data_IF_396346287992
#
_entry.id   IF_396346287992
#
_cell.length_a   1.000
_cell.length_b   1.000
_cell.length_c   1.000
_cell.angle_alpha   90.00
_cell.angle_beta   90.00
_cell.angle_gamma   90.00
#
_symmetry.space_group_name_H-M   'P 1'
#
loop_
_entity.id
_entity.type
_entity.pdbx_description
1 polymer ?
#
# COMPACT_ATOMS: atom_id res chain seq x y z
N UNK A 1 1.97 -22.98 -8.79
CA UNK A 1 1.09 -21.38 -7.94
C UNK A 1 2.14 -22.25 -6.59
N UNK A 2 1.69 -22.51 -5.59
CA UNK A 2 1.81 -23.07 -4.64
C UNK A 2 3.40 -22.95 -4.14
N UNK A 3 4.58 -23.56 -5.42
CA UNK A 3 5.85 -23.69 -5.02
C UNK A 3 6.39 -22.64 -5.10
N UNK A 4 5.71 -21.57 -6.05
CA UNK A 4 6.13 -20.34 -6.85
C UNK A 4 6.12 -19.28 -5.39
N UNK A 5 4.78 -19.05 -4.86
CA UNK A 5 4.32 -18.58 -3.91
C UNK A 5 5.29 -19.13 -2.30
N UNK A 6 5.61 -20.28 -2.09
CA UNK A 6 6.29 -20.46 -0.92
C UNK A 6 7.53 -20.09 -1.18
N UNK A 7 8.65 -20.16 -2.39
CA UNK A 7 9.73 -19.74 -2.56
C UNK A 7 10.14 -17.75 -2.71
N UNK A 8 9.08 -17.40 -2.90
CA UNK A 8 8.77 -15.79 -3.11
C UNK A 8 8.87 -15.07 -1.77
N UNK A 9 7.62 -16.36 -0.91
CA UNK A 9 7.70 -15.87 0.22
C UNK A 9 8.88 -16.15 1.35
N UNK A 10 9.68 -17.20 1.48
CA UNK A 10 10.96 -17.46 1.96
C UNK A 10 11.90 -16.38 1.58
N UNK A 11 12.28 -15.51 0.38
CA UNK A 11 12.96 -14.49 -0.08
C UNK A 11 12.45 -13.51 0.99
N UNK A 12 11.36 -12.86 0.58
CA UNK A 12 10.90 -11.90 1.36
C UNK A 12 11.28 -11.88 2.70
N UNK A 13 11.24 -13.26 3.85
CA UNK A 13 11.63 -12.92 5.09
C UNK A 13 12.91 -13.14 5.76
N UNK A 14 13.61 -13.28 4.47
CA UNK A 14 15.58 -12.65 4.76
C UNK A 14 15.06 -11.44 5.52
N UNK A 15 16.43 -11.65 6.69
CA UNK A 15 16.33 -11.29 7.80
C UNK A 15 16.49 -9.27 7.61
N UNK A 16 17.65 -9.20 6.48
CA UNK A 16 17.75 -7.52 5.94
C UNK A 16 16.68 -6.71 5.53
N UNK A 17 15.80 -8.04 4.60
CA UNK A 17 14.57 -7.39 3.70
C UNK A 17 13.41 -7.29 4.69
N UNK A 18 13.20 -7.94 5.67
CA UNK A 18 12.13 -8.14 6.52
C UNK A 18 12.60 -6.94 7.93
N UNK A 19 13.35 -6.91 8.13
CA UNK A 19 13.55 -5.81 9.35
C UNK A 19 13.65 -4.22 8.43
N UNK A 20 14.68 -4.15 7.42
CA UNK A 20 14.15 -3.18 6.45
C UNK A 20 12.69 -2.48 6.46
N UNK A 21 12.00 -3.56 5.47
CA UNK A 21 10.37 -2.84 5.43
C UNK A 21 9.88 -2.93 5.96
N UNK A 22 9.70 -3.98 6.82
CA UNK A 22 8.59 -3.84 8.11
C UNK A 22 8.71 -3.28 9.04
N UNK A 23 10.13 -2.50 9.70
CA UNK A 23 10.84 -1.90 10.82
C UNK A 23 10.21 -0.44 9.92
N UNK A 24 10.92 -0.19 8.54
CA UNK A 24 10.68 1.04 7.82
C UNK A 24 8.88 1.24 8.17
N UNK A 25 8.33 0.45 7.56
CA UNK A 25 6.63 0.72 7.73
C UNK A 25 6.34 1.01 8.66
N UNK A 26 6.38 0.37 10.15
CA UNK A 26 5.47 0.43 10.91
C UNK A 26 6.57 1.42 11.97
N UNK A 27 7.66 2.20 12.12
CA UNK A 27 8.52 3.10 12.37
C UNK A 27 7.76 4.02 11.44
N UNK A 28 7.57 4.64 10.16
CA UNK A 28 6.35 5.26 9.63
C UNK A 28 5.11 5.49 9.93
N UNK A 29 4.58 4.33 10.03
CA UNK A 29 2.59 4.53 10.77
C UNK A 29 3.40 4.88 12.24
N UNK A 30 4.03 4.30 12.62
CA UNK A 30 3.86 5.15 14.52
C UNK A 30 4.44 6.58 14.53
N UNK A 31 5.22 6.70 13.77
CA UNK A 31 6.12 8.32 13.54
C UNK A 31 4.68 9.36 12.89
N UNK A 32 3.79 8.85 11.75
CA UNK A 32 2.86 9.20 11.10
C UNK A 32 1.68 9.77 12.57
N UNK A 33 1.34 8.92 13.23
CA UNK A 33 0.41 8.87 14.27
C UNK A 33 0.81 9.73 15.45
N UNK A 34 2.02 9.72 15.58
CA UNK A 34 2.42 10.85 16.52
C UNK A 34 2.54 12.32 16.05
N UNK A 35 3.27 12.65 14.65
CA UNK A 35 3.40 13.75 13.67
C UNK A 35 1.28 14.23 13.40
N UNK A 36 0.80 13.24 13.41
CA UNK A 36 -0.89 13.98 13.22
C UNK A 36 -1.54 14.46 14.40
N UNK A 37 -0.97 13.87 15.44
CA UNK A 37 -1.49 13.99 16.72
C UNK A 37 -1.02 15.53 17.58
N UNK A 38 -0.02 15.68 17.05
CA UNK A 38 0.32 17.38 17.01
C UNK A 38 0.24 18.56 16.33
N UNK A 39 -0.94 17.98 15.18
CA UNK A 39 -1.58 18.50 14.62
C UNK A 39 -3.42 18.64 15.10
N UNK A 40 -3.77 18.40 16.19
CA UNK A 40 -4.80 18.24 16.89
C UNK A 40 -5.69 19.25 17.10
N UNK A 41 -6.66 19.81 16.62
CA UNK A 41 -7.25 21.58 16.25
C UNK A 41 -6.92 22.07 15.69
N UNK A 42 -5.99 21.88 14.34
CA UNK A 42 -5.63 22.73 13.39
C UNK A 42 -6.56 22.67 12.15
N UNK A 43 -7.47 21.34 11.99
CA UNK A 43 -8.58 21.46 11.12
C UNK A 43 -9.73 20.44 11.61
N UNK A 44 -10.65 20.71 11.21
CA UNK A 44 -12.23 19.99 11.62
C UNK A 44 -11.95 18.67 11.80
N UNK A 45 -11.52 18.09 10.63
CA UNK A 45 -11.35 16.66 10.91
C UNK A 45 -10.08 15.68 11.70
N UNK A 46 -9.20 17.22 12.35
CA UNK A 46 -8.25 16.32 13.36
C UNK A 46 -8.99 17.13 14.86
N UNK A 47 -9.96 17.90 14.67
CA UNK A 47 -10.52 18.03 16.11
C UNK A 47 -10.55 16.54 17.48
N UNK A 48 -10.52 17.38 18.63
CA UNK A 48 -10.75 16.66 19.41
C UNK A 48 -11.28 15.97 19.15
N UNK A 49 -13.07 16.20 19.36
CA UNK A 49 -14.47 15.81 19.31
C UNK A 49 -14.30 15.08 18.41
N UNK A 50 -14.14 15.15 16.67
CA UNK A 50 -14.02 14.19 15.62
C UNK A 50 -13.30 13.16 16.00
N UNK A 51 -12.00 13.13 16.43
CA UNK A 51 -11.09 12.10 17.01
C UNK A 51 -11.53 11.26 17.97
N UNK A 52 -11.95 11.62 19.14
CA UNK A 52 -12.68 11.00 19.77
C UNK A 52 -14.32 9.59 19.44
N UNK A 53 -14.21 9.63 18.09
CA UNK A 53 -15.17 9.09 17.60
C UNK A 53 -14.50 7.16 16.96
N UNK A 54 -15.73 6.83 16.92
CA UNK A 54 -15.17 4.87 17.08
C UNK A 54 -13.97 4.65 15.60
N UNK A 55 -14.17 5.65 14.91
CA UNK A 55 -13.13 5.78 13.53
C UNK A 55 -11.75 7.05 13.52
N UNK A 56 -11.71 7.39 14.76
CA UNK A 56 -10.63 8.79 15.01
C UNK A 56 -9.38 7.95 14.64
N UNK A 57 -9.20 6.50 15.53
CA UNK A 57 -7.85 6.21 15.18
C UNK A 57 -7.57 5.74 13.57
N UNK A 58 -8.27 5.54 12.68
CA UNK A 58 -8.49 5.48 11.02
C UNK A 58 -8.39 6.49 10.54
N UNK A 59 -8.96 8.01 10.73
CA UNK A 59 -8.44 9.23 10.59
C UNK A 59 -6.88 9.89 11.14
N UNK A 60 -6.68 9.15 12.38
CA UNK A 60 -4.97 9.56 12.44
C UNK A 60 -4.10 8.57 11.87
N UNK A 61 -4.53 7.76 11.21
CA UNK A 61 -3.84 6.75 9.95
C UNK A 61 -4.06 6.63 8.80
N UNK A 62 -4.96 7.17 8.39
CA UNK A 62 -5.24 7.63 6.85
C UNK A 62 -4.20 9.33 6.59
N UNK A 63 -3.62 9.95 7.66
CA UNK A 63 -2.69 10.33 7.30
C UNK A 63 -1.07 9.73 6.89
N UNK A 64 -1.11 8.73 7.25
CA UNK A 64 -0.30 7.65 6.90
C UNK A 64 -0.34 6.62 5.82
N UNK A 65 -1.10 6.93 5.13
CA UNK A 65 -1.76 5.92 3.88
C UNK A 65 -1.23 6.21 2.50
N UNK A 66 0.09 7.41 2.40
CA UNK A 66 0.58 7.55 0.96
C UNK A 66 2.22 7.29 1.82
N UNK A 67 2.67 7.37 2.77
CA UNK A 67 3.94 6.33 3.05
C UNK A 67 3.93 4.80 3.17
N UNK A 68 2.50 4.32 3.51
CA UNK A 68 2.58 3.12 3.16
C UNK A 68 2.13 2.27 2.01
N UNK A 69 1.64 3.48 0.59
CA UNK A 69 1.36 2.99 -0.46
C UNK A 69 3.04 3.59 -1.00
N UNK A 70 4.03 4.16 -0.76
CA UNK A 70 4.96 4.16 -1.09
C UNK A 70 6.05 3.31 -0.48
N UNK A 71 5.93 2.48 0.85
CA UNK A 71 6.39 1.65 0.83
C UNK A 71 6.16 0.21 -0.14
N UNK A 72 4.80 -0.04 -0.35
CA UNK A 72 4.20 -1.26 -0.91
C UNK A 72 4.55 -1.09 -2.10
N UNK A 73 5.07 0.18 -3.10
CA UNK A 73 5.42 0.51 -4.38
C UNK A 73 6.91 -0.24 -4.69
N UNK A 74 7.57 0.50 -3.53
CA UNK A 74 8.80 0.23 -3.18
C UNK A 74 9.52 -1.40 -3.07
N UNK A 75 8.51 -1.96 -2.08
CA UNK A 75 8.51 -3.57 -1.90
C UNK A 75 8.74 -4.70 -3.25
N UNK A 76 7.35 -4.21 -3.54
CA UNK A 76 6.96 -4.89 -5.51
C UNK A 76 7.77 -4.53 -6.38
N UNK A 77 8.05 -3.21 -6.82
CA UNK A 77 9.17 -2.77 -7.87
C UNK A 77 10.36 -3.52 -7.65
N UNK A 78 10.87 -3.22 -6.23
CA UNK A 78 12.35 -3.85 -6.10
C UNK A 78 12.17 -5.50 -5.81
N UNK A 79 11.27 -6.33 -5.48
CA UNK A 79 11.18 -7.56 -5.57
C UNK A 79 10.74 -8.62 -7.31
N UNK A 80 9.76 -7.66 -7.78
CA UNK A 80 9.75 -7.96 -9.23
C UNK A 80 11.11 -7.54 -10.20
N UNK A 81 11.57 -5.99 -10.21
CA UNK A 81 13.08 -5.96 -11.29
C UNK A 81 14.11 -6.62 -10.77
N UNK A 82 14.00 -6.90 -9.14
CA UNK A 82 15.74 -7.46 -8.88
C UNK A 82 15.47 -8.57 -9.62
N UNK A 83 14.69 -9.40 -9.77
CA UNK A 83 14.93 -10.63 -10.75
C UNK A 83 15.55 -10.69 -12.42
N UNK A 84 15.12 -9.77 -12.70
CA UNK A 84 15.73 -9.38 -14.09
C UNK A 84 16.74 -8.77 -13.80
N UNK A 85 17.29 -7.40 -13.06
CA UNK A 85 18.67 -7.10 -12.63
C UNK A 85 19.70 -8.18 -11.87
N UNK A 86 19.52 -9.40 -11.80
CA UNK A 86 20.11 -10.57 -11.18
C UNK A 86 20.36 -11.47 -12.12
N UNK A 87 19.44 -11.51 -13.32
CA UNK A 87 19.33 -12.72 -13.99
C UNK A 87 18.65 -13.76 -13.89
N UNK A 88 18.36 -14.33 -12.62
CA UNK A 88 17.63 -14.96 -11.88
C UNK A 88 16.07 -15.64 -12.59
N UNK A 89 15.85 -14.72 -13.20
CA UNK A 89 14.44 -14.83 -13.64
C UNK A 89 14.62 -16.07 -15.14
N UNK A 90 15.87 -16.02 -15.77
CA UNK A 90 15.54 -17.60 -16.41
C UNK A 90 15.66 -19.01 -15.56
N UNK A 91 16.45 -18.68 -14.09
CA UNK A 91 16.75 -20.19 -13.38
C UNK A 91 14.87 -20.26 -13.12
N UNK A 92 14.62 -19.19 -12.86
CA UNK A 92 12.90 -19.94 -12.35
C UNK A 92 12.27 -20.30 -13.61
N UNK A 93 12.38 -19.38 -14.82
CA UNK A 93 11.25 -20.57 -15.85
C UNK A 93 11.45 -21.67 -16.37
N UNK A 94 13.10 -22.06 -16.07
CA UNK A 94 13.68 -23.46 -16.11
C UNK A 94 12.73 -24.05 -15.19
N UNK A 95 12.46 -24.04 -13.88
CA UNK A 95 11.44 -24.98 -13.00
C UNK A 95 10.49 -24.35 -13.31
N UNK A 96 10.14 -23.52 -14.06
CA UNK A 96 8.55 -23.04 -14.05
C UNK A 96 8.01 -22.60 -15.47
N UNK A 97 7.97 -23.61 -16.45
CA UNK A 97 7.83 -22.88 -17.70
C UNK A 97 6.41 -22.08 -18.03
N UNK A 98 5.44 -22.63 -16.99
CA UNK A 98 4.44 -20.93 -17.03
C UNK A 98 4.42 -20.39 -16.07
N UNK A 99 4.77 -19.13 -17.59
CA UNK A 99 5.12 -17.21 -17.18
C UNK A 99 3.99 -16.97 -15.80
N UNK A 100 2.75 -17.19 -16.84
CA UNK A 100 1.43 -17.10 -15.60
C UNK A 100 1.53 -17.32 -14.28
N UNK A 101 1.66 -18.49 -14.28
CA UNK A 101 1.59 -19.24 -13.03
C UNK A 101 2.68 -18.65 -12.29
N UNK A 102 3.98 -18.67 -12.52
CA UNK A 102 5.04 -18.20 -11.74
C UNK A 102 4.88 -16.64 -11.66
N UNK A 103 4.57 -15.88 -12.16
CA UNK A 103 3.59 -14.50 -12.24
C UNK A 103 2.49 -14.50 -10.50
N UNK A 104 1.66 -15.10 -11.22
CA UNK A 104 0.56 -15.29 -9.70
C UNK A 104 0.73 -15.42 -8.63
N UNK A 105 1.85 -16.86 -8.28
CA UNK A 105 2.35 -17.37 -7.00
C UNK A 105 3.86 -15.82 -6.49
N UNK A 106 4.26 -15.39 -7.30
CA UNK A 106 5.03 -14.19 -7.01
C UNK A 106 4.08 -13.08 -6.61
N UNK A 107 2.75 -12.44 -7.27
CA UNK A 107 2.31 -11.09 -6.90
C UNK A 107 1.02 -12.00 -5.33
N UNK A 108 0.75 -13.05 -5.46
CA UNK A 108 0.23 -13.48 -4.30
C UNK A 108 1.09 -13.61 -3.23
N UNK A 109 2.13 -13.34 -2.89
CA UNK A 109 3.18 -13.58 -2.36
C UNK A 109 3.86 -12.48 -2.08
N UNK A 110 3.62 -11.11 -2.85
CA UNK A 110 3.79 -9.97 -2.57
C UNK A 110 2.79 -9.11 -1.73
N UNK A 111 1.38 -9.42 -2.14
CA UNK A 111 0.28 -9.28 -1.51
C UNK A 111 -0.63 -9.58 -0.49
N UNK A 112 0.16 -11.03 0.11
CA UNK A 112 0.23 -11.53 1.38
C UNK A 112 1.29 -10.68 2.27
N UNK A 113 2.10 -10.78 1.88
CA UNK A 113 3.49 -9.80 2.79
C UNK A 113 2.68 -8.48 2.88
N UNK A 114 2.21 -7.71 1.72
CA UNK A 114 2.48 -6.08 2.54
C UNK A 114 0.76 -6.01 3.40
N UNK A 115 -0.30 -7.09 2.85
CA UNK A 115 -1.40 -7.33 3.75
C UNK A 115 -0.99 -7.43 5.21
N UNK A 116 0.15 -8.49 5.47
CA UNK A 116 0.97 -8.35 7.16
C UNK A 116 1.65 -7.84 7.25
N UNK A 117 2.13 -7.15 6.63
CA UNK A 117 3.11 -5.91 7.09
C UNK A 117 2.36 -4.49 7.79
N UNK A 118 0.93 -4.42 7.00
CA UNK A 118 0.11 -3.19 6.98
C UNK A 118 -0.46 -3.54 8.32
N UNK A 119 -1.14 -4.99 8.06
CA UNK A 119 -1.46 -5.46 9.86
C UNK A 119 -0.88 -5.41 10.59
N UNK A 120 0.45 -5.59 10.76
CA UNK A 120 0.99 -5.17 11.72
C UNK A 120 1.57 -4.01 12.28
N UNK A 121 1.58 -2.95 11.05
CA UNK A 121 1.84 -1.91 11.25
C UNK A 121 0.66 -0.84 11.86
N UNK A 122 -0.78 -1.65 11.70
CA UNK A 122 -1.72 -1.23 12.70
C UNK A 122 -2.08 -1.60 13.90
N UNK A 123 -1.37 -2.68 14.28
CA UNK A 123 -1.38 -3.37 15.53
C UNK A 123 -0.21 -3.12 16.26
N UNK A 124 0.64 -2.85 15.96
CA UNK A 124 1.69 -1.34 17.26
C UNK A 124 1.40 -0.32 16.93
N UNK A 125 0.70 0.52 15.40
CA UNK A 125 0.33 2.02 16.37
C UNK A 125 -0.74 1.98 16.85
N UNK A 126 -1.88 0.92 16.66
CA UNK A 126 -3.35 1.21 17.73
C UNK A 126 -2.54 1.42 19.22
N UNK A 127 -2.00 0.82 20.16
CA UNK A 127 -1.27 1.00 21.32
C UNK A 127 -0.62 2.06 21.99
N UNK A 128 0.25 2.22 20.72
CA UNK A 128 0.47 3.73 20.95
C UNK A 128 -0.15 4.51 20.41
N UNK A 129 -1.11 4.78 19.68
CA UNK A 129 -2.13 5.98 19.41
C UNK A 129 -2.94 6.03 20.87
N UNK A 130 -3.23 4.71 21.69
CA UNK A 130 -4.11 4.64 23.31
C UNK A 130 -3.10 5.35 24.20
N UNK A 131 -2.15 4.86 23.86
CA UNK A 131 -1.30 5.33 24.85
C UNK A 131 -0.83 7.20 24.88
N UNK A 132 -0.93 7.99 23.66
CA UNK A 132 -0.24 9.25 23.61
C UNK A 132 -1.75 9.84 23.40
N UNK A 133 -3.08 9.69 22.78
CA UNK A 133 -4.23 10.43 22.32
C UNK A 133 -4.83 10.97 24.14
N UNK A 134 -4.57 10.47 25.02
CA UNK A 134 -5.20 11.47 26.55
C UNK A 134 -4.04 12.68 26.29
N UNK A 135 -3.30 12.73 26.07
CA UNK A 135 -2.28 13.48 26.37
C UNK A 135 -2.68 14.84 25.47
N UNK A 136 -3.50 14.77 24.49
CA UNK A 136 -3.93 15.72 23.12
C UNK A 136 -5.31 15.74 23.54
N UNK A 137 -6.03 15.57 24.57
CA UNK A 137 -7.33 15.85 24.63
C UNK A 137 -8.18 14.92 24.12
N UNK A 138 -7.74 14.13 23.69
CA UNK A 138 -8.34 12.81 22.98
C UNK A 138 -9.26 11.61 23.64
N UNK A 139 -10.31 11.31 23.41
CA UNK A 139 -11.25 10.45 24.67
C UNK A 139 -11.21 9.19 23.62
N UNK A 140 -10.43 7.99 24.44
CA UNK A 140 -10.35 6.82 23.37
C UNK A 140 -11.38 5.84 23.71
N UNK A 141 -12.26 6.05 24.37
CA UNK A 141 -12.76 4.85 25.02
C UNK A 141 -14.01 4.11 23.54
N UNK A 142 -14.18 5.56 23.01
CA UNK A 142 -14.73 4.94 21.81
C UNK A 142 -14.03 3.73 20.79
N UNK A 143 -12.83 4.21 21.00
CA UNK A 143 -11.55 3.39 19.68
C UNK A 143 -12.17 1.47 20.01
N UNK A 144 -12.33 1.62 22.08
CA UNK A 144 -12.21 -0.11 21.96
C UNK A 144 -13.62 -0.53 22.24
N UNK A 145 -14.52 0.64 22.14
CA UNK A 145 -15.84 -0.43 21.85
C UNK A 145 -15.95 -0.98 20.51
N UNK A 146 -17.24 -1.98 20.80
CA UNK A 146 -17.72 -2.83 19.34
C UNK A 146 -17.57 -2.07 18.04
N UNK A 147 -18.16 -1.31 18.21
CA UNK A 147 -18.16 -0.06 17.13
C UNK A 147 -16.64 0.46 16.97
N UNK A 148 -16.25 0.75 17.82
CA UNK A 148 -14.54 1.27 17.01
C UNK A 148 -13.98 -0.11 16.52
N UNK A 149 -13.52 -1.26 17.26
CA UNK A 149 -13.23 -2.15 16.87
C UNK A 149 -13.53 -2.61 15.45
N UNK A 150 -14.87 -2.66 15.19
CA UNK A 150 -15.34 -2.69 13.72
C UNK A 150 -14.79 -1.91 12.88
N UNK A 151 -14.79 -0.62 13.49
CA UNK A 151 -13.99 0.63 12.09
C UNK A 151 -12.21 0.55 12.10
N UNK A 152 -11.78 -0.14 13.26
CA UNK A 152 -10.73 -0.67 13.21
C UNK A 152 -10.29 -1.59 11.73
N UNK A 153 -11.05 -2.85 11.95
CA UNK A 153 -10.90 -4.03 11.30
C UNK A 153 -11.32 -3.65 9.82
N UNK A 154 -11.93 -2.94 9.71
CA UNK A 154 -12.48 -2.38 8.11
C UNK A 154 -11.84 -1.44 7.71
N UNK A 155 -11.41 -0.11 8.12
CA UNK A 155 -9.80 0.20 7.89
C UNK A 155 -8.75 -0.02 7.88
N UNK A 156 -8.57 -1.00 8.79
CA UNK A 156 -6.92 -2.19 8.39
C UNK A 156 -7.32 -2.95 7.13
N UNK A 157 -8.55 -3.06 7.16
CA UNK A 157 -8.86 -3.95 5.47
C UNK A 157 -8.74 -2.75 4.54
N UNK A 158 -9.18 -1.52 4.22
CA UNK A 158 -9.68 -0.43 3.18
C UNK A 158 -7.90 -0.22 2.86
N UNK A 159 -6.86 -0.18 4.28
CA UNK A 159 -5.11 0.37 4.03
C UNK A 159 -4.33 -1.04 3.25
N UNK A 160 -4.90 -2.07 3.84
CA UNK A 160 -4.27 -3.42 2.99
C UNK A 160 -5.06 -3.33 1.16
N UNK A 161 -6.06 -3.14 1.25
CA UNK A 161 -6.80 -3.15 -0.72
C UNK A 161 -5.17 -2.07 -0.86
N UNK A 162 -5.67 -1.00 -0.13
CA UNK A 162 -4.55 0.33 -1.39
C UNK A 162 -3.12 0.17 -0.82
N UNK A 163 -2.35 -0.59 -0.07
CA UNK A 163 -1.09 -0.68 -0.35
C UNK A 163 -1.18 -2.16 -1.40
N UNK A 164 -1.93 -3.10 -1.10
CA UNK A 164 -1.97 -4.01 -2.73
C UNK A 164 -2.22 -3.39 -3.85
N UNK A 165 -3.00 -2.47 -4.03
CA UNK A 165 -3.47 -1.33 -5.08
C UNK A 165 -1.64 -0.53 -5.69
N UNK A 166 -0.88 -0.32 -4.58
CA UNK A 166 0.25 0.87 -5.12
C UNK A 166 1.38 -0.62 -5.11
N UNK A 167 1.23 -1.48 -4.38
CA UNK A 167 1.82 -2.80 -4.98
C UNK A 167 1.73 -3.39 -6.40
N UNK A 168 0.60 -3.41 -6.77
CA UNK A 168 0.26 -3.52 -8.26
C UNK A 168 1.31 -3.04 -9.08
N UNK A 169 1.09 -1.84 -9.02
CA UNK A 169 2.17 -0.33 -9.54
C UNK A 169 3.26 -0.94 -9.66
N UNK A 170 3.43 -0.88 -8.16
CA UNK A 170 5.38 -0.89 -8.38
C UNK A 170 5.38 -2.04 -9.10
N UNK A 171 5.12 -3.45 -9.05
CA UNK A 171 4.92 -4.92 -9.47
C UNK A 171 5.03 -4.38 -11.05
N UNK A 172 4.13 -3.66 -11.57
CA UNK A 172 4.22 -3.17 -13.14
C UNK A 172 5.32 -2.68 -13.46
N UNK A 173 5.35 -1.26 -12.67
CA UNK A 173 6.59 -0.42 -12.53
C UNK A 173 8.13 -1.73 -12.72
N UNK A 174 8.11 -2.07 -11.76
CA UNK A 174 9.80 -3.52 -11.76
C UNK A 174 9.28 -4.54 -13.07
N UNK A 175 8.11 -4.61 -14.21
CA UNK A 175 8.15 -5.55 -15.19
C UNK A 175 8.97 -4.61 -16.39
N UNK A 176 8.19 -3.40 -16.27
CA UNK A 176 8.29 -2.52 -17.02
C UNK A 176 10.36 -1.78 -17.05
N UNK A 177 10.72 -1.64 -16.49
CA UNK A 177 11.78 -0.66 -16.21
C UNK A 177 13.29 -1.76 -15.82
N UNK A 178 12.66 -3.27 -15.65
CA UNK A 178 13.82 -4.44 -14.78
C UNK A 178 15.04 -3.76 -14.33
N UNK A 179 14.53 -2.36 -13.32
CA UNK A 179 16.16 -2.77 -12.71
C UNK A 179 15.17 -1.77 -11.74
N UNK A 180 15.68 -1.99 -9.70
CA UNK A 180 15.01 -1.51 -8.75
C UNK A 180 14.77 -0.15 -8.81
N UNK A 181 16.17 0.65 -9.23
CA UNK A 181 15.98 2.13 -8.60
C UNK A 181 15.37 2.76 -9.43
N UNK A 182 14.87 2.76 -11.31
CA UNK A 182 14.36 3.20 -11.76
C UNK A 182 12.70 3.21 -12.00
N UNK A 183 12.69 1.62 -11.44
CA UNK A 183 11.13 1.59 -10.97
C UNK A 183 10.17 2.29 -9.60
N UNK A 184 11.56 2.31 -8.87
CA UNK A 184 11.06 2.63 -7.26
C UNK A 184 11.03 4.44 -7.64
N UNK A 185 11.78 5.24 -8.50
CA UNK A 185 11.47 6.23 -8.41
C UNK A 185 10.18 6.76 -9.03
N UNK A 186 10.17 6.03 -10.15
CA UNK A 186 8.81 6.17 -11.22
C UNK A 186 7.86 5.83 -10.64
N UNK A 187 7.51 5.51 -9.39
CA UNK A 187 6.47 4.57 -8.77
C UNK A 187 6.36 6.10 -7.55
N UNK A 188 7.46 6.59 -7.09
CA UNK A 188 7.16 7.75 -6.11
C UNK A 188 6.94 8.33 -6.64
N UNK A 189 7.87 9.02 -7.91
CA UNK A 189 7.41 10.04 -8.79
C UNK A 189 5.80 10.51 -9.13
N UNK A 190 5.32 9.04 -9.63
CA UNK A 190 3.88 8.97 -9.32
C UNK A 190 2.80 9.33 -8.91
N UNK A 191 3.04 8.45 -7.21
CA UNK A 191 2.59 8.55 -6.12
C UNK A 191 2.11 9.99 -5.46
N UNK A 192 3.18 10.98 -5.92
CA UNK A 192 3.47 12.05 -5.23
C UNK A 192 3.07 13.39 -6.00
N UNK A 193 4.66 13.85 -6.72
CA UNK A 193 4.46 14.91 -7.73
C UNK A 193 3.58 14.64 -8.89
N UNK A 194 3.65 13.96 -9.64
CA UNK A 194 2.31 13.80 -10.61
C UNK A 194 0.55 13.62 -10.48
N UNK A 195 0.57 13.00 -9.62
CA UNK A 195 -0.85 13.16 -9.38
C UNK A 195 -0.90 14.39 -8.60
N UNK A 196 -0.44 14.98 -7.73
CA UNK A 196 -0.36 16.33 -7.20
C UNK A 196 -0.77 17.35 -8.46
N UNK A 197 0.62 17.50 -9.20
CA UNK A 197 0.17 18.53 -10.41
C UNK A 197 -0.69 17.77 -11.39
N UNK A 198 -1.17 17.22 -11.33
CA UNK A 198 -2.29 16.38 -12.72
C UNK A 198 -3.98 17.31 -11.94
N UNK A 199 -3.67 16.93 -10.75
CA UNK A 199 -4.91 17.39 -9.83
C UNK A 199 -5.20 19.07 -9.61
N UNK A 200 -4.28 19.78 -9.51
CA UNK A 200 -4.05 21.07 -9.46
C UNK A 200 -3.91 21.57 -11.10
N UNK A 201 -3.69 20.76 -11.97
CA UNK A 201 -4.23 21.37 -13.17
C UNK A 201 -5.63 21.37 -13.63
N UNK A 202 -6.15 20.12 -13.18
CA UNK A 202 -8.03 19.84 -13.39
C UNK A 202 -7.92 19.20 -12.42
N UNK A 203 -9.08 19.66 -11.49
CA UNK A 203 -9.56 18.85 -10.18
C UNK A 203 -10.48 17.76 -10.64
N UNK A 204 -10.48 17.60 -11.87
CA UNK A 204 -11.62 16.53 -12.27
C UNK A 204 -10.80 15.21 -12.82
N UNK A 205 -9.50 15.47 -12.75
CA UNK A 205 -8.83 14.39 -13.01
C UNK A 205 -8.58 13.30 -11.84
N UNK A 206 -9.11 13.56 -10.72
CA UNK A 206 -8.71 13.16 -9.41
C UNK A 206 -9.85 11.86 -9.44
N UNK A 207 -11.14 11.67 -9.95
CA UNK A 207 -12.05 11.08 -10.31
C UNK A 207 -11.25 9.91 -10.87
N UNK A 208 -10.12 9.95 -11.93
CA UNK A 208 -9.86 8.88 -12.90
C UNK A 208 -8.35 8.62 -12.48
N UNK A 209 -7.41 9.29 -11.59
CA UNK A 209 -6.27 8.99 -10.79
C UNK A 209 -6.14 7.93 -10.14
N UNK A 210 -5.06 7.07 -9.98
CA UNK A 210 -4.97 5.74 -9.53
C UNK A 210 -4.93 6.20 -7.95
N UNK A 211 -3.82 6.70 -7.77
CA UNK A 211 -3.41 6.86 -6.45
C UNK A 211 -4.53 7.67 -5.79
N UNK A 212 -5.36 8.64 -6.29
CA UNK A 212 -6.51 9.20 -5.27
C UNK A 212 -7.93 8.64 -5.54
N UNK A 213 -7.60 7.51 -6.34
CA UNK A 213 -8.75 6.06 -6.10
C UNK A 213 -8.23 5.79 -4.56
N UNK A 214 -7.04 4.99 -4.79
CA UNK A 214 -6.69 4.07 -3.22
C UNK A 214 -6.87 5.29 -2.14
N UNK A 215 -6.03 6.67 -2.42
CA UNK A 215 -6.43 7.36 -1.26
C UNK A 215 -7.49 7.33 -0.68
N UNK A 216 -8.86 7.28 -1.64
CA UNK A 216 -10.36 7.24 -1.17
C UNK A 216 -10.78 6.22 -0.59
N UNK A 217 -10.16 4.93 -0.84
CA UNK A 217 -10.24 3.60 -0.71
C UNK A 217 -9.59 3.96 1.09
N UNK A 218 -8.86 4.21 1.50
CA UNK A 218 -8.29 4.16 2.90
C UNK A 218 -8.73 5.29 3.36
N UNK A 219 -9.30 6.09 3.22
CA UNK A 219 -9.72 6.97 3.69
C UNK A 219 -11.51 6.88 4.32
N UNK A 220 -12.01 5.32 3.29
CA UNK A 220 -13.59 4.96 3.37
C UNK A 220 -14.63 5.94 2.89
N UNK A 221 -13.97 6.42 1.63
CA UNK A 221 -14.45 7.94 0.94
C UNK A 221 -14.14 9.15 1.33
N UNK A 222 -13.72 9.94 0.41
CA UNK A 222 -13.70 11.30 0.81
C UNK A 222 -15.32 12.33 0.04
N UNK A 223 -15.16 13.52 0.36
CA UNK A 223 -16.04 14.59 0.23
C UNK A 223 -16.34 14.27 -1.44
N UNK A 224 -15.00 14.19 -2.17
CA UNK A 224 -15.67 14.15 -3.53
C UNK A 224 -15.15 13.03 -4.89
N UNK A 225 -14.82 11.71 -3.72
CA UNK A 225 -15.05 10.77 -4.19
C UNK A 225 -16.03 9.55 -3.47
N UNK A 226 -16.99 8.87 -3.33
CA UNK A 226 -17.61 8.14 -3.47
C UNK A 226 -16.84 6.63 -2.51
N UNK A 227 -16.85 6.05 -1.62
CA UNK A 227 -16.09 4.91 -1.84
C UNK A 227 -16.52 4.14 -2.49
N UNK A 228 -17.66 3.45 -2.90
CA UNK A 228 -17.89 2.51 -4.00
C UNK A 228 -17.18 3.16 -5.40
N UNK A 229 -17.20 4.28 -5.71
CA UNK A 229 -16.66 4.55 -6.92
C UNK A 229 -15.19 4.31 -7.05
N UNK A 230 -14.88 4.78 -5.89
CA UNK A 230 -13.18 4.40 -5.76
C UNK A 230 -12.90 3.13 -5.61
N UNK A 231 -13.76 2.44 -5.11
CA UNK A 231 -13.71 0.84 -5.23
C UNK A 231 -13.33 0.25 -6.80
N UNK A 232 -14.87 0.52 -7.79
CA UNK A 232 -14.86 0.48 -8.98
C UNK A 232 -13.79 0.90 -9.92
N UNK A 233 -13.11 1.95 -9.83
CA UNK A 233 -12.62 2.82 -10.57
C UNK A 233 -11.05 2.02 -10.32
N UNK A 234 -10.84 1.83 -8.67
CA UNK A 234 -9.52 1.34 -8.29
C UNK A 234 -9.43 0.09 -8.92
N UNK A 235 -10.19 -0.73 -8.75
CA UNK A 235 -10.50 -2.46 -9.26
C UNK A 235 -10.23 -2.11 -11.24
N UNK A 236 -10.80 -1.16 -12.05
CA UNK A 236 -10.57 -1.05 -13.18
C UNK A 236 -8.60 -1.06 -13.30
N UNK A 237 -8.39 -0.21 -12.98
CA UNK A 237 -7.13 0.36 -12.43
C UNK A 237 -5.80 -1.38 -12.87
N UNK A 238 -6.47 -1.65 -11.63
CA UNK A 238 -5.95 -3.19 -11.02
C UNK A 238 -6.20 -4.38 -12.16
N UNK A 239 -6.79 -4.50 -12.87
CA UNK A 239 -7.33 -4.85 -14.19
C UNK A 239 -6.59 -4.74 -14.91
N UNK A 240 -6.50 -3.46 -15.49
CA UNK A 240 -5.58 -2.93 -16.52
C UNK A 240 -3.89 -3.36 -16.04
N UNK A 241 -3.79 -3.13 -14.97
CA UNK A 241 -2.35 -3.48 -14.37
C UNK A 241 -2.17 -4.95 -14.96
N UNK A 242 -3.12 -5.39 -14.17
CA UNK A 242 -2.85 -7.12 -14.07
C UNK A 242 -2.77 -7.40 -15.95
N UNK A 243 -3.12 -7.37 -16.61
CA UNK A 243 -3.78 -7.48 -17.89
C UNK A 243 -2.22 -6.85 -18.46
N UNK A 244 -1.65 -5.73 -18.31
CA UNK A 244 -0.99 -4.89 -19.32
C UNK A 244 0.92 -5.92 -18.36
N UNK A 245 0.13 -6.37 -17.23
CA UNK A 245 1.66 -7.09 -16.47
C UNK A 245 2.22 -8.63 -17.19
N UNK A 246 0.68 -8.61 -17.32
CA UNK A 246 0.48 -10.33 -17.59
C UNK A 246 0.91 -10.35 -19.22
N UNK A 247 0.53 -9.08 -20.17
CA UNK A 247 0.62 -9.64 -21.73
C UNK A 247 2.25 -8.87 -21.86
N UNK A 248 3.09 -7.89 -21.03
CA UNK A 248 4.36 -7.82 -21.05
C UNK A 248 5.61 -8.65 -20.28
N UNK A 249 4.94 -10.13 -19.40
CA UNK A 249 5.60 -10.82 -18.85
C UNK A 249 5.44 -12.13 -19.45
N UNK A 250 4.90 -12.12 -20.81
CA UNK A 250 4.16 -13.23 -21.58
C UNK A 250 5.20 -13.03 -23.33
N UNK A 251 5.46 -11.89 -23.92
CA UNK A 251 5.73 -11.15 -24.73
C UNK A 251 7.32 -11.02 -24.77
N UNK A 252 7.87 -10.25 -23.19
CA UNK A 252 9.04 -10.44 -23.28
C UNK A 252 9.97 -11.37 -23.23
N UNK A 253 10.90 -11.50 -23.83
CA UNK A 253 12.22 -12.30 -23.76
C UNK A 253 12.79 -12.13 -22.52
N UNK A 254 13.38 -13.53 -22.50
CA UNK A 254 14.34 -13.46 -20.60
C UNK A 254 15.86 -13.71 -21.40
N UNK A 255 16.15 -13.01 -22.48
CA UNK A 255 17.45 -12.85 -22.74
C UNK A 255 17.94 -12.01 -22.09
N UNK A 256 19.28 -12.20 -21.79
CA UNK A 256 20.33 -11.45 -21.43
C UNK A 256 21.08 -11.42 -21.87
#
# INVERSE_FOLDING_TARGET
MIRSFRSEWLKLLRPTFLLGTIGGLVGFSVLGVVLVMRRVGRSPDLSTTALSQHGGFITLMSGAAEFIGIFAVGIAAFAVANEFSNGTLRNLLVRQPNRLRLLAGKSAALATFIAAAVGLAFAVSFPVALAVAPGHGIDTSAWTSTSGIGSLLSGTGDMVLTAIGFGLLGGLLGLVFRAPAPAIVAGIAYALPVEALLVGAASSTRHVLFGQQLDAIAAGGTADIAYGAALLVGLAWALAAVVIGGTLFRKRDVVA
#
